data_IF_760530853028
#
_entry.id   IF_760530853028
#
_cell.length_a   1.000
_cell.length_b   1.000
_cell.length_c   1.000
_cell.angle_alpha   90.00
_cell.angle_beta   90.00
_cell.angle_gamma   90.00
#
_symmetry.space_group_name_H-M   'P 1'
#
loop_
_entity.id
_entity.type
_entity.pdbx_description
1 polymer ?
#
# COMPACT_ATOMS: atom_id res chain seq x y z
N UNK A 1 10.78 12.03 -12.46
CA UNK A 1 11.66 12.09 -11.20
C UNK A 1 9.88 11.73 -9.88
N UNK A 2 10.35 10.66 -9.60
CA UNK A 2 9.56 9.77 -8.49
C UNK A 2 9.38 10.23 -7.19
N UNK A 3 8.12 11.08 -6.61
CA UNK A 3 8.45 11.89 -5.72
C UNK A 3 7.97 10.86 -4.72
N UNK A 4 8.36 10.09 -3.39
CA UNK A 4 8.10 9.24 -2.56
C UNK A 4 7.85 9.72 -1.12
N UNK A 5 6.72 9.97 -0.26
CA UNK A 5 6.86 10.52 1.28
C UNK A 5 5.99 9.28 2.15
N UNK A 6 6.99 9.08 2.55
CA UNK A 6 6.31 7.85 4.11
C UNK A 6 6.22 8.59 5.26
N UNK A 7 4.86 8.43 5.88
CA UNK A 7 4.74 8.99 6.93
C UNK A 7 4.05 8.08 8.14
N UNK A 8 5.38 7.71 9.01
CA UNK A 8 4.87 6.46 9.65
C UNK A 8 4.13 7.16 11.08
N UNK A 9 2.86 6.66 11.32
CA UNK A 9 2.16 7.40 12.92
C UNK A 9 1.49 6.10 13.27
N UNK A 10 1.96 5.19 13.39
CA UNK A 10 1.64 3.76 13.77
C UNK A 10 2.68 3.18 14.69
N UNK A 11 2.30 2.69 15.91
CA UNK A 11 3.34 2.00 17.02
C UNK A 11 3.11 0.22 16.80
N UNK A 12 2.01 -0.27 15.92
CA UNK A 12 2.03 -1.45 15.81
C UNK A 12 3.01 -2.33 15.33
N UNK A 13 4.32 -1.88 14.46
CA UNK A 13 5.33 -2.94 14.30
C UNK A 13 6.19 -1.75 14.24
N UNK A 14 7.60 -2.54 14.38
CA UNK A 14 8.55 -1.43 13.65
C UNK A 14 9.24 -1.69 12.37
N UNK A 15 8.75 -0.70 11.44
CA UNK A 15 8.67 -0.91 10.06
C UNK A 15 10.36 0.19 9.75
N UNK A 16 10.62 -0.80 8.95
CA UNK A 16 12.23 -0.63 8.23
C UNK A 16 12.05 0.55 7.05
N UNK A 17 12.17 1.81 7.66
CA UNK A 17 11.26 2.37 6.32
C UNK A 17 12.16 3.14 5.05
N UNK A 18 13.42 2.80 5.31
CA UNK A 18 14.45 2.59 3.71
C UNK A 18 14.02 1.55 3.12
N UNK A 19 14.15 0.60 3.45
CA UNK A 19 13.84 -0.78 2.89
C UNK A 19 12.38 -0.62 1.83
N UNK A 20 11.28 -0.22 3.03
CA UNK A 20 9.90 0.10 2.46
C UNK A 20 10.08 1.38 1.22
N UNK A 21 10.71 1.98 1.33
CA UNK A 21 10.59 3.37 0.45
C UNK A 21 10.97 2.49 -0.94
N UNK A 22 12.49 1.99 -1.07
CA UNK A 22 13.41 1.49 -2.06
C UNK A 22 12.59 1.04 -2.35
N UNK A 23 11.22 -0.38 -1.67
CA UNK A 23 10.59 -1.24 -2.99
C UNK A 23 9.65 -0.57 -3.56
N UNK A 24 8.97 0.89 -3.21
CA UNK A 24 7.79 1.50 -3.56
C UNK A 24 8.36 1.82 -4.98
N UNK A 25 9.80 2.53 -4.57
CA UNK A 25 10.43 2.88 -5.73
C UNK A 25 10.21 2.30 -6.92
N UNK A 26 10.76 1.15 -6.42
CA UNK A 26 10.92 -0.07 -7.87
C UNK A 26 9.92 -0.62 -8.01
N UNK A 27 8.53 -0.56 -7.66
CA UNK A 27 7.39 -0.56 -7.84
C UNK A 27 6.37 0.62 -8.86
N UNK A 28 6.76 1.27 -8.58
CA UNK A 28 6.44 2.53 -9.53
C UNK A 28 7.61 2.73 -10.62
N UNK A 29 8.84 2.49 -10.52
CA UNK A 29 9.59 2.38 -11.61
C UNK A 29 9.41 1.16 -12.86
N UNK A 30 9.47 0.49 -12.15
CA UNK A 30 9.71 -1.00 -12.56
C UNK A 30 8.72 -1.35 -13.20
N UNK A 31 7.37 -1.98 -12.20
CA UNK A 31 6.23 -2.69 -11.89
C UNK A 31 5.22 -2.07 -13.09
N UNK A 32 5.03 -0.52 -12.23
CA UNK A 32 3.89 0.56 -13.04
C UNK A 32 4.37 1.00 -14.06
N UNK A 33 5.74 1.33 -14.43
CA UNK A 33 6.62 2.52 -15.12
C UNK A 33 5.99 3.51 -15.32
N UNK A 34 5.88 4.06 -14.00
CA UNK A 34 5.44 5.25 -13.47
C UNK A 34 6.68 5.79 -13.36
N UNK A 35 7.44 7.15 -14.24
CA UNK A 35 8.82 7.28 -13.62
C UNK A 35 8.42 9.19 -13.05
N UNK A 36 7.69 9.36 -13.27
CA UNK A 36 7.25 10.83 -12.81
C UNK A 36 6.36 10.33 -11.15
N UNK A 37 5.78 9.28 -11.01
CA UNK A 37 4.75 9.08 -9.72
C UNK A 37 5.31 10.32 -8.40
N UNK A 38 3.85 10.73 -8.12
CA UNK A 38 3.75 11.37 -6.96
C UNK A 38 2.86 10.64 -5.98
N UNK A 39 3.41 10.08 -4.92
CA UNK A 39 2.78 9.36 -4.21
C UNK A 39 3.14 9.75 -2.42
N UNK A 40 2.42 9.49 -1.79
CA UNK A 40 2.55 9.87 -0.39
C UNK A 40 1.44 8.86 0.70
N UNK A 41 2.56 8.09 1.29
CA UNK A 41 1.97 6.50 1.75
C UNK A 41 1.96 6.85 3.32
N UNK A 42 0.65 7.27 4.11
CA UNK A 42 0.86 7.07 5.41
C UNK A 42 0.49 5.70 6.12
N UNK A 43 1.28 5.54 7.18
CA UNK A 43 0.99 3.92 7.60
C UNK A 43 0.39 4.81 8.86
N UNK A 44 -0.53 4.02 9.77
CA UNK A 44 -1.90 5.08 10.41
C UNK A 44 -2.15 3.81 11.51
N UNK A 45 -2.56 4.27 12.42
CA UNK A 45 -3.03 3.40 13.58
C UNK A 45 -4.69 2.91 13.27
N UNK A 46 -5.18 1.79 13.36
CA UNK A 46 -6.91 1.75 13.89
C UNK A 46 -7.60 2.84 13.93
N UNK A 47 -7.26 3.63 15.17
CA UNK A 47 -8.33 4.77 15.25
C UNK A 47 -8.00 6.23 13.89
N UNK A 48 -6.85 6.50 13.88
CA UNK A 48 -6.31 7.08 12.38
C UNK A 48 -7.26 6.85 11.47
N UNK A 49 -7.12 5.25 11.18
CA UNK A 49 -7.71 4.84 9.82
C UNK A 49 -9.53 5.20 10.26
N UNK A 50 -9.98 5.04 11.50
CA UNK A 50 -11.56 4.97 11.49
C UNK A 50 -11.70 6.68 11.00
N UNK A 51 -10.87 7.93 11.78
CA UNK A 51 -11.31 8.92 11.78
C UNK A 51 -11.06 9.49 10.26
N UNK A 52 -10.01 8.89 9.38
CA UNK A 52 -9.73 9.18 7.82
C UNK A 52 -11.48 8.78 7.09
N UNK A 53 -11.30 7.15 7.25
CA UNK A 53 -13.21 6.81 7.02
C UNK A 53 -14.16 7.49 6.93
N UNK A 54 -14.64 8.09 8.22
CA UNK A 54 -15.41 8.84 8.88
C UNK A 54 -15.50 10.00 7.98
N UNK A 55 -14.59 10.51 7.95
CA UNK A 55 -14.32 11.99 7.40
C UNK A 55 -14.66 12.26 5.92
N UNK A 56 -13.84 11.28 5.21
CA UNK A 56 -13.49 11.51 3.77
C UNK A 56 -14.49 10.73 3.06
N UNK A 57 -14.96 9.76 3.42
CA UNK A 57 -15.82 8.17 3.03
C UNK A 57 -16.54 8.43 3.63
N UNK A 58 -17.00 8.38 4.33
CA UNK A 58 -18.63 8.75 5.20
C UNK A 58 -19.10 7.41 5.56
N UNK A 59 -17.94 6.60 6.00
CA UNK A 59 -17.91 4.89 6.24
C UNK A 59 -17.24 4.67 7.90
N UNK A 60 -18.05 3.78 8.73
CA UNK A 60 -17.73 3.67 9.97
C UNK A 60 -16.80 2.79 10.31
N UNK A 61 -15.98 2.57 11.03
CA UNK A 61 -14.84 1.67 11.54
C UNK A 61 -13.17 2.30 10.84
N UNK A 62 -12.41 1.03 10.89
CA UNK A 62 -11.03 0.97 10.13
C UNK A 62 -11.33 0.15 9.03
N UNK A 63 -10.50 0.39 8.05
CA UNK A 63 -10.41 -0.32 6.85
C UNK A 63 -9.02 -0.56 6.77
N UNK A 64 -8.34 -1.66 5.89
CA UNK A 64 -7.22 -1.91 5.76
C UNK A 64 -6.41 -0.83 4.44
N UNK A 65 -6.97 -0.41 3.25
CA UNK A 65 -6.60 0.65 2.34
C UNK A 65 -7.14 1.66 1.89
N UNK A 66 -6.99 3.08 2.36
CA UNK A 66 -7.49 4.16 1.99
C UNK A 66 -6.62 4.74 0.36
N UNK A 67 -7.02 5.23 -0.70
CA UNK A 67 -7.22 5.64 -1.57
C UNK A 67 -7.42 6.99 -2.14
N UNK A 68 -6.53 7.88 -1.75
CA UNK A 68 -7.11 9.44 -2.89
C UNK A 68 -6.01 9.89 -3.83
N UNK A 69 -6.69 9.76 -4.90
CA UNK A 69 -6.78 9.81 -6.45
C UNK A 69 -6.38 11.36 -6.51
N UNK A 70 -5.38 11.90 -6.82
CA UNK A 70 -5.96 13.23 -7.06
C UNK A 70 -5.09 13.44 -8.85
N UNK A 71 -5.41 12.79 -9.29
CA UNK A 71 -4.65 12.81 -10.79
C UNK A 71 -6.22 12.72 -11.87
N UNK A 72 -7.47 12.87 -11.27
CA UNK A 72 -8.88 12.68 -11.90
C UNK A 72 -8.73 12.89 -13.00
N UNK A 73 -8.19 14.41 -12.87
CA UNK A 73 -8.24 14.89 -14.72
C UNK A 73 -6.81 15.52 -15.10
N UNK A 74 -5.99 14.41 -15.07
CA UNK A 74 -4.59 14.39 -15.29
C UNK A 74 -4.21 13.98 -16.45
N UNK A 75 -3.16 13.97 -17.51
CA UNK A 75 -3.10 13.28 -18.86
C UNK A 75 -2.48 11.74 -18.68
N UNK A 76 -3.24 11.18 -18.76
CA UNK A 76 -3.02 9.28 -18.95
C UNK A 76 -1.63 8.77 -18.17
N UNK A 77 -1.94 7.86 -17.44
CA UNK A 77 -1.28 7.15 -16.82
C UNK A 77 -0.60 7.77 -15.24
N UNK A 78 -0.42 9.15 -15.16
CA UNK A 78 0.24 9.45 -14.32
C UNK A 78 -0.24 8.73 -12.67
N UNK A 79 0.91 8.81 -12.07
CA UNK A 79 0.42 8.08 -10.38
C UNK A 79 0.16 9.68 -9.61
N UNK A 80 -0.56 9.91 -9.42
CA UNK A 80 -0.31 11.05 -8.20
C UNK A 80 -1.57 10.61 -7.12
N UNK A 81 -1.36 10.55 -5.34
CA UNK A 81 -2.01 10.35 -4.91
C UNK A 81 -1.45 10.09 -3.40
N UNK A 82 -2.78 9.55 -2.70
CA UNK A 82 -2.28 8.96 -1.48
C UNK A 82 -2.67 7.86 -1.07
N UNK A 83 -2.01 7.00 -0.09
CA UNK A 83 -2.74 6.24 0.28
C UNK A 83 -2.90 6.00 2.22
N UNK A 84 -3.75 5.77 2.82
CA UNK A 84 -3.30 5.23 4.18
C UNK A 84 -3.78 4.51 4.01
N UNK A 85 -2.59 3.47 5.10
CA UNK A 85 -2.45 1.57 5.40
C UNK A 85 -2.94 1.86 7.03
N UNK A 86 -3.66 0.71 7.28
CA UNK A 86 -3.71 0.41 8.74
C UNK A 86 -2.90 -0.68 8.59
N UNK A 87 -1.91 -0.75 9.28
CA UNK A 87 -0.08 -2.03 10.08
C UNK A 87 -1.46 -3.05 11.04
N UNK A 88 -2.20 -2.56 11.50
CA UNK A 88 -2.81 -3.39 12.35
C UNK A 88 -3.71 -4.19 11.98
N UNK A 89 -4.24 -3.91 10.33
CA UNK A 89 -5.21 -5.05 9.55
C UNK A 89 -4.24 -5.88 8.66
N UNK A 90 -2.96 -5.55 8.48
CA UNK A 90 -2.26 -5.93 8.29
C UNK A 90 -1.60 -7.26 8.96
N UNK A 91 -1.84 -7.14 10.01
CA UNK A 91 -0.90 -8.20 11.15
C UNK A 91 -1.73 -9.18 11.40
N UNK A 92 -3.43 -8.55 11.36
CA UNK A 92 -4.42 -9.44 11.45
C UNK A 92 -4.88 -10.43 10.15
N UNK A 93 -4.62 -9.74 8.96
CA UNK A 93 -4.77 -10.33 7.62
C UNK A 93 -3.65 -11.38 7.81
N UNK A 94 -2.50 -11.00 8.06
CA UNK A 94 -1.72 -11.91 8.41
C UNK A 94 -1.91 -13.67 8.76
N UNK A 95 -2.57 -13.22 9.87
CA UNK A 95 -2.50 -14.37 10.84
C UNK A 95 -3.59 -15.13 10.29
N UNK A 96 -4.75 -14.19 9.71
CA UNK A 96 -5.87 -15.27 9.40
C UNK A 96 -5.64 -16.02 7.95
N UNK A 97 -4.85 -15.41 6.96
CA UNK A 97 -4.33 -16.11 6.16
C UNK A 97 -3.20 -16.88 5.43
N UNK A 98 -2.73 -17.10 6.91
CA UNK A 98 -1.45 -18.06 7.49
C UNK A 98 -0.21 -17.23 6.39
N UNK A 99 -0.27 -15.81 6.46
CA UNK A 99 1.16 -15.12 5.14
C UNK A 99 1.51 -13.64 6.32
N UNK A 100 2.32 -13.84 6.04
CA UNK A 100 3.36 -12.24 7.10
C UNK A 100 2.52 -11.11 7.11
N UNK A 101 2.91 -10.55 8.05
CA UNK A 101 2.19 -8.98 8.01
C UNK A 101 2.96 -8.15 7.06
N UNK A 102 4.03 -8.29 6.55
CA UNK A 102 5.55 -7.54 5.88
C UNK A 102 5.11 -7.95 4.10
N UNK A 103 4.05 -9.18 3.74
CA UNK A 103 3.71 -9.50 3.06
C UNK A 103 2.26 -8.73 2.40
N UNK A 104 1.33 -8.85 3.71
CA UNK A 104 0.00 -7.90 3.37
C UNK A 104 0.36 -6.60 3.26
N UNK A 105 1.04 -5.93 4.20
CA UNK A 105 1.52 -4.22 3.89
C UNK A 105 2.09 -4.16 2.36
N UNK A 106 2.86 -4.69 2.06
CA UNK A 106 3.18 -4.51 0.70
C UNK A 106 2.27 -4.71 -0.66
N UNK A 107 0.77 -6.11 0.09
CA UNK A 107 0.06 -6.20 -0.79
C UNK A 107 -0.79 -4.77 -0.97
N UNK A 108 -1.31 -4.69 0.60
CA UNK A 108 -1.94 -2.67 0.37
C UNK A 108 -1.23 -2.03 -0.57
N UNK A 109 -0.12 -1.75 -0.41
CA UNK A 109 0.83 -1.28 -1.16
C UNK A 109 0.28 -1.28 -2.59
N UNK A 110 0.67 -1.90 -3.29
CA UNK A 110 0.16 -2.75 -4.92
C UNK A 110 -1.27 -2.43 -4.77
N UNK A 111 -2.22 -2.41 -4.20
CA UNK A 111 -3.57 -2.69 -4.33
C UNK A 111 -4.75 -1.29 -4.41
N UNK A 112 -3.20 -0.26 -3.29
CA UNK A 112 -3.50 1.07 -3.81
C UNK A 112 -3.04 1.86 -5.01
N UNK A 113 -1.86 1.72 -4.96
CA UNK A 113 -1.59 2.22 -6.68
C UNK A 113 -2.27 1.53 -7.47
N UNK A 114 -2.46 0.15 -7.75
CA UNK A 114 -3.83 -0.47 -8.80
C UNK A 114 -4.75 0.99 -8.83
N UNK A 115 -5.54 1.20 -8.01
CA UNK A 115 -6.47 1.79 -7.90
C UNK A 115 -6.01 3.40 -8.14
N UNK A 116 -5.20 3.74 -8.38
CA UNK A 116 -4.75 4.92 -8.89
C UNK A 116 -4.03 4.98 -10.15
N UNK A 117 -4.18 3.78 -10.64
CA UNK A 117 -3.94 3.29 -11.87
C UNK A 117 -5.32 3.09 -12.93
N UNK A 118 -6.02 2.80 -12.01
CA UNK A 118 -7.73 3.16 -12.46
C UNK A 118 -8.04 2.00 -12.86
N UNK A 119 -7.51 0.96 -11.78
CA UNK A 119 -8.19 -0.36 -11.46
C UNK A 119 -9.68 -0.39 -10.63
N UNK A 120 -10.56 -1.00 -10.36
CA UNK A 120 -11.60 -0.77 -9.50
C UNK A 120 -11.89 -2.24 -9.51
N UNK A 121 -12.42 -2.12 -7.98
CA UNK A 121 -13.08 -3.01 -7.42
C UNK A 121 -14.31 -3.53 -6.94
N UNK A 122 -15.58 -2.66 -7.68
CA UNK A 122 -17.36 -2.47 -7.39
C UNK A 122 -18.08 -3.79 -7.85
N UNK A 123 -17.04 -3.98 -9.42
CA UNK A 123 -17.73 -4.59 -10.02
C UNK A 123 -16.97 -5.70 -9.90
N UNK A 124 -17.44 -7.21 -9.97
CA UNK A 124 -17.30 -8.31 -9.73
C UNK A 124 -16.09 -8.92 -10.51
N UNK A 125 -16.53 -8.46 -12.14
CA UNK A 125 -15.69 -8.74 -13.36
C UNK A 125 -14.08 -8.10 -12.83
N UNK A 126 -14.29 -6.67 -12.73
CA UNK A 126 -13.33 -5.90 -12.41
C UNK A 126 -12.56 -5.92 -11.27
N UNK A 127 -13.19 -6.87 -10.16
CA UNK A 127 -12.59 -7.22 -8.55
C UNK A 127 -11.47 -8.20 -9.36
N UNK A 128 -12.06 -9.06 -10.08
CA UNK A 128 -10.85 -10.22 -10.77
C UNK A 128 -10.24 -10.30 -11.29
N UNK A 129 -9.91 -9.03 -11.82
CA UNK A 129 -8.91 -8.55 -13.02
C UNK A 129 -8.00 -8.01 -12.08
N UNK A 130 -8.78 -7.03 -11.11
CA UNK A 130 -7.75 -6.16 -10.30
C UNK A 130 -6.75 -7.42 -9.35
N UNK A 131 -7.82 -8.01 -8.80
CA UNK A 131 -6.76 -9.38 -8.14
C UNK A 131 -5.71 -10.35 -8.80
N UNK A 132 -6.31 -10.41 -9.67
CA UNK A 132 -5.15 -11.38 -10.81
C UNK A 132 -3.95 -10.52 -11.02
N UNK A 133 -4.10 -9.28 -11.13
CA UNK A 133 -3.21 -8.62 -11.53
C UNK A 133 -2.08 -7.86 -10.23
N UNK A 134 -3.02 -7.90 -9.38
CA UNK A 134 -2.18 -8.01 -7.77
C UNK A 134 -1.51 -9.06 -7.16
N UNK A 135 -2.06 -10.04 -7.35
CA UNK A 135 -1.41 -11.72 -7.20
C UNK A 135 -0.14 -11.69 -8.30
N UNK A 136 -0.22 -11.04 -9.46
CA UNK A 136 0.87 -11.59 -10.74
C UNK A 136 2.10 -10.45 -9.61
N UNK A 137 1.53 -9.37 -9.57
CA UNK A 137 2.96 -8.07 -9.15
C UNK A 137 3.30 -8.83 -7.81
N UNK A 138 2.35 -9.18 -6.76
CA UNK A 138 3.10 -10.00 -5.45
C UNK A 138 3.81 -11.68 -5.83
N UNK A 139 3.72 -12.01 -6.42
CA UNK A 139 4.03 -13.45 -7.12
C UNK A 139 4.97 -13.11 -7.21
N UNK A 140 5.42 -12.23 -7.75
CA UNK A 140 7.06 -11.73 -8.97
C UNK A 140 7.69 -11.65 -7.27
N UNK A 141 7.50 -9.99 -6.92
CA UNK A 141 8.22 -9.66 -5.81
C UNK A 141 8.51 -10.79 -4.90
N UNK A 142 7.45 -11.38 -4.29
CA UNK A 142 8.04 -12.26 -3.13
C UNK A 142 9.03 -13.47 -3.93
N UNK A 143 9.49 -13.71 -5.06
CA UNK A 143 9.91 -14.08 -5.93
C UNK A 143 11.60 -14.11 -6.11
N UNK A 144 11.12 -12.70 -5.98
CA UNK A 144 13.27 -11.31 -5.71
C UNK A 144 13.39 -11.24 -5.27
N UNK A 145 12.02 -11.36 -3.83
CA UNK A 145 12.94 -10.12 -2.32
C UNK A 145 12.71 -11.02 -1.16
N UNK A 146 13.26 -11.25 -0.43
CA UNK A 146 12.65 -11.70 1.00
C UNK A 146 12.40 -10.22 1.49
N UNK A 147 10.88 -10.13 2.32
CA UNK A 147 9.54 -9.48 2.76
C UNK A 147 10.50 -9.33 4.74
N UNK A 148 10.80 -9.87 4.53
CA UNK A 148 11.00 -10.37 6.52
C UNK A 148 11.64 -9.68 6.77
N UNK A 149 12.97 -8.51 6.18
CA UNK A 149 13.81 -7.24 7.13
C UNK A 149 12.48 -6.05 6.93
N UNK A 150 11.77 -6.14 6.52
CA UNK A 150 10.29 -4.71 6.44
C UNK A 150 10.59 -4.79 8.03
N UNK A 151 10.40 -5.99 8.80
CA UNK A 151 10.51 -5.62 10.52
C UNK A 151 11.60 -4.80 10.52
N UNK A 152 11.43 -4.00 11.45
CA UNK A 152 13.13 -2.80 11.49
C UNK A 152 13.39 -3.49 12.89
N UNK A 153 14.80 -4.46 12.91
CA UNK A 153 15.16 -5.31 14.02
C UNK A 153 15.48 -4.00 14.90
N UNK A 154 15.42 -4.82 16.50
CA UNK A 154 15.81 -3.77 17.76
C UNK A 154 17.30 -3.42 17.57
N UNK A 155 17.53 -2.38 17.78
CA UNK A 155 18.92 -1.48 18.26
C UNK A 155 19.31 -2.59 19.40
N UNK A 156 20.61 -3.19 18.81
CA UNK A 156 21.40 -3.87 20.22
C UNK A 156 22.12 -2.52 20.91
N UNK A 157 22.40 -2.35 21.76
CA UNK A 157 23.15 -1.76 23.20
C UNK A 157 24.28 -2.44 23.29
#
# INVERSE_FOLDING_TARGET
MIELSLRNRQTDRPINLPMLRRLIRSLLSEEFNAPDAQLCVHLVSPNEMAVVNQQYLNHEGSTDVITFDHAENAPDNEIYGELFISVADAVKQGREFDATWQSELVRYVVHGILHLRGYDDIDPADRKTMKKEENRIMGGLEARRDLTPLEKRPELD
#
